data_IF_649965536427
#
_entry.id   IF_649965536427
#
_cell.length_a   1.000
_cell.length_b   1.000
_cell.length_c   1.000
_cell.angle_alpha   90.00
_cell.angle_beta   90.00
_cell.angle_gamma   90.00
#
_symmetry.space_group_name_H-M   'P 1'
#
loop_
_entity.id
_entity.type
_entity.pdbx_description
1 polymer ?
#
# COMPACT_ATOMS: atom_id res chain seq x y z
N UNK A 1 -26.00 6.29 11.01
CA UNK A 1 -25.50 5.68 9.99
C UNK A 1 -24.48 6.50 9.20
N UNK A 2 -23.15 6.36 9.61
CA UNK A 2 -22.01 7.06 8.50
C UNK A 2 -22.05 6.15 6.67
N UNK A 3 -22.56 7.20 5.97
CA UNK A 3 -22.07 6.12 4.50
C UNK A 3 -20.73 6.58 4.43
N UNK A 4 -20.14 5.39 4.74
CA UNK A 4 -19.01 5.19 4.41
C UNK A 4 -18.72 4.80 2.59
N UNK A 5 -17.33 4.69 1.69
CA UNK A 5 -17.56 4.74 0.09
C UNK A 5 -16.55 3.21 0.14
N UNK A 6 -16.10 2.62 1.53
CA UNK A 6 -15.63 1.11 1.16
C UNK A 6 -16.80 0.28 1.42
N UNK A 7 -17.64 0.31 0.49
CA UNK A 7 -19.14 -1.05 0.63
C UNK A 7 -18.63 -2.49 0.19
N UNK A 8 -17.33 -2.59 -0.41
CA UNK A 8 -16.86 -3.80 -0.97
C UNK A 8 -15.77 -4.52 -0.03
N UNK A 9 -14.80 -3.29 0.28
CA UNK A 9 -13.35 -3.93 1.02
C UNK A 9 -14.17 -4.99 2.37
N UNK A 10 -13.53 -6.57 2.36
CA UNK A 10 -14.22 -7.27 3.05
C UNK A 10 -13.97 -6.37 4.67
N UNK A 11 -12.86 -6.04 5.13
CA UNK A 11 -13.03 -5.53 6.41
C UNK A 11 -12.45 -3.49 6.49
N UNK A 12 -13.81 -3.08 7.01
CA UNK A 12 -14.26 -1.82 6.98
C UNK A 12 -13.50 -1.45 7.94
N UNK A 13 -13.34 -2.35 9.33
CA UNK A 13 -13.08 -1.54 10.00
C UNK A 13 -11.70 -1.13 10.25
N UNK A 14 -10.91 -2.27 9.50
CA UNK A 14 -9.36 -2.23 9.63
C UNK A 14 -9.46 -0.57 8.52
N UNK A 15 -10.14 -0.42 7.79
CA UNK A 15 -9.51 1.05 6.72
C UNK A 15 -9.72 2.16 7.86
N UNK A 16 -11.22 2.16 8.68
CA UNK A 16 -11.66 3.25 9.30
C UNK A 16 -9.94 3.32 10.15
N UNK A 17 -9.86 2.26 11.09
CA UNK A 17 -8.71 2.35 12.16
C UNK A 17 -7.50 2.43 11.46
N UNK A 18 -7.23 2.78 9.96
CA UNK A 18 -6.18 3.04 9.82
C UNK A 18 -6.28 4.42 9.42
N UNK A 19 -7.36 4.86 9.30
CA UNK A 19 -7.14 6.82 8.56
C UNK A 19 -7.36 7.31 10.23
N UNK A 20 -7.66 6.49 10.96
CA UNK A 20 -8.03 7.68 12.57
C UNK A 20 -6.60 7.37 13.45
N UNK A 21 -5.92 6.13 12.86
CA UNK A 21 -4.27 6.31 13.45
C UNK A 21 -3.40 6.97 12.82
N UNK A 22 -3.53 7.02 11.34
CA UNK A 22 -2.55 7.72 10.25
C UNK A 22 -1.71 6.50 9.79
N UNK A 23 -1.90 5.41 10.85
CA UNK A 23 -1.28 3.83 10.48
C UNK A 23 -1.71 3.03 10.45
N UNK A 24 -1.15 1.66 9.05
CA UNK A 24 -1.77 0.82 8.66
C UNK A 24 -0.77 -0.23 8.65
N UNK A 25 -0.69 -1.52 9.75
CA UNK A 25 0.09 -2.25 9.68
C UNK A 25 -0.56 -3.94 8.62
N UNK A 26 0.13 -4.24 8.11
CA UNK A 26 -0.52 -5.44 7.16
C UNK A 26 0.10 -5.12 5.57
N UNK A 27 -0.53 -5.57 4.76
CA UNK A 27 -0.69 -5.89 3.56
C UNK A 27 -1.69 -4.43 2.69
N UNK A 28 -0.10 -3.50 2.26
CA UNK A 28 -1.47 -2.04 1.92
C UNK A 28 -2.17 -2.31 1.12
N UNK A 29 -2.64 -3.04 0.15
CA UNK A 29 -3.29 -3.11 -1.13
C UNK A 29 -4.71 -3.99 -0.20
N UNK A 30 -4.88 -4.37 1.02
CA UNK A 30 -6.24 -4.08 2.14
C UNK A 30 -6.67 -2.87 2.23
N UNK A 31 -6.13 -1.23 2.27
CA UNK A 31 -6.71 -0.54 1.93
C UNK A 31 -7.45 -0.01 0.86
N UNK A 32 -7.67 -0.35 0.07
CA UNK A 32 -7.75 -0.28 -1.59
C UNK A 32 -9.17 -0.65 -1.41
N UNK A 33 -10.28 -0.30 -2.27
CA UNK A 33 -11.30 -0.65 -2.78
C UNK A 33 -11.48 -0.41 -4.36
N UNK A 34 -11.85 -1.96 -4.52
CA UNK A 34 -11.46 -3.66 -3.63
C UNK A 34 -10.01 -4.09 -3.30
N UNK A 35 -10.11 -4.58 -1.75
CA UNK A 35 -9.02 -5.17 -1.57
C UNK A 35 -8.50 -6.03 -2.53
N UNK A 36 -7.29 -5.52 -2.86
CA UNK A 36 -6.68 -5.91 -4.22
C UNK A 36 -5.53 -7.27 -3.68
N UNK A 37 -5.53 -7.40 -2.22
CA UNK A 37 -4.40 -8.09 -1.64
C UNK A 37 -4.18 -9.55 -2.46
N UNK A 38 -5.61 -10.31 -2.92
CA UNK A 38 -5.71 -11.35 -3.85
C UNK A 38 -4.50 -11.46 -4.71
N UNK A 39 -4.44 -10.26 -5.55
CA UNK A 39 -3.44 -10.21 -7.18
C UNK A 39 -2.10 -11.13 -6.62
N UNK A 40 -1.28 -10.70 -5.46
CA UNK A 40 -0.07 -10.76 -4.80
C UNK A 40 -0.31 -11.77 -4.18
N UNK A 41 -0.88 -13.00 -3.75
CA UNK A 41 -1.11 -13.78 -2.65
C UNK A 41 -0.08 -15.05 -3.19
N UNK A 42 0.67 -15.09 -2.71
CA UNK A 42 0.97 -15.13 -0.89
C UNK A 42 1.88 -14.24 -0.72
N UNK A 43 1.88 -13.35 -1.58
CA UNK A 43 2.70 -11.90 -0.87
C UNK A 43 2.01 -10.74 -0.55
N UNK A 44 2.52 -9.94 0.27
CA UNK A 44 2.07 -8.88 0.43
C UNK A 44 2.68 -7.25 0.47
N UNK A 45 2.52 -5.79 0.13
CA UNK A 45 3.12 -5.11 0.32
C UNK A 45 3.29 -4.43 1.86
N UNK A 46 4.33 -4.25 2.13
CA UNK A 46 4.52 -4.27 3.91
C UNK A 46 5.19 -2.77 3.94
N UNK A 47 3.93 -1.41 4.56
CA UNK A 47 3.76 -0.58 4.18
C UNK A 47 4.64 -0.12 5.34
N UNK A 48 5.26 -0.51 6.17
CA UNK A 48 6.31 -0.40 7.05
C UNK A 48 7.68 -0.27 6.56
N UNK A 49 7.73 -0.98 5.00
CA UNK A 49 9.59 -1.14 4.72
C UNK A 49 9.73 -0.11 3.47
N UNK A 50 8.55 1.21 3.37
CA UNK A 50 8.91 1.86 2.32
C UNK A 50 9.46 3.07 3.10
N UNK A 51 10.88 3.43 2.46
CA UNK A 51 11.54 4.65 2.54
C UNK A 51 10.97 5.80 3.23
N UNK A 52 11.05 6.25 4.15
CA UNK A 52 10.49 7.73 4.73
C UNK A 52 10.90 8.51 4.12
N UNK A 53 11.69 9.01 2.79
CA UNK A 53 11.68 9.90 2.05
C UNK A 53 11.00 9.72 0.48
N UNK A 54 10.41 8.31 0.14
CA UNK A 54 9.29 7.37 -0.65
C UNK A 54 8.40 8.56 -1.44
N UNK A 55 7.85 8.91 -0.73
CA UNK A 55 6.48 9.86 -1.01
C UNK A 55 7.15 11.64 -1.61
N UNK A 56 8.24 11.68 -1.29
CA UNK A 56 8.74 13.17 -1.70
C UNK A 56 9.61 12.85 -3.23
N UNK A 57 10.03 11.96 -3.10
CA UNK A 57 10.96 11.28 -4.30
C UNK A 57 9.96 11.24 -5.49
N UNK A 58 8.70 10.66 -4.80
CA UNK A 58 8.11 9.90 -6.20
C UNK A 58 7.46 10.81 -6.55
N UNK A 59 6.59 11.97 -6.17
CA UNK A 59 6.51 12.82 -6.56
C UNK A 59 7.45 14.22 -7.26
N UNK A 60 8.19 14.00 -6.89
CA UNK A 60 9.28 14.86 -7.48
C UNK A 60 9.76 14.45 -8.89
N UNK A 61 10.08 13.18 -9.05
CA UNK A 61 10.66 12.64 -10.06
C UNK A 61 9.59 12.73 -11.48
N UNK A 62 11.06 12.75 -12.29
CA UNK A 62 10.66 13.31 -13.92
C UNK A 62 9.63 12.06 -14.44
N UNK A 63 9.45 11.19 -13.72
CA UNK A 63 8.50 9.91 -14.52
C UNK A 63 9.05 9.32 -15.31
N UNK A 64 10.81 9.27 -15.85
CA UNK A 64 11.31 8.61 -16.97
C UNK A 64 11.57 7.13 -16.72
N UNK A 65 10.62 6.25 -15.98
CA UNK A 65 10.70 5.14 -15.39
C UNK A 65 11.48 4.29 -16.30
N UNK A 66 11.79 3.88 -17.70
CA UNK A 66 12.66 3.59 -18.14
C UNK A 66 14.07 3.66 -18.05
N UNK A 67 14.17 4.77 -17.30
CA UNK A 67 15.45 4.93 -17.29
C UNK A 67 16.16 5.27 -15.68
N UNK A 68 14.86 4.84 -14.88
CA UNK A 68 15.05 4.93 -13.51
C UNK A 68 14.54 3.39 -13.04
N UNK A 69 15.97 3.02 -11.75
CA UNK A 69 15.37 1.96 -11.06
C UNK A 69 14.61 1.53 -9.75
N UNK A 70 14.46 2.80 -9.45
CA UNK A 70 14.44 3.37 -7.54
C UNK A 70 12.57 2.53 -7.59
N UNK A 71 11.91 2.51 -8.32
CA UNK A 71 10.34 2.11 -7.73
C UNK A 71 10.75 0.94 -8.03
N UNK A 72 11.32 0.25 -8.92
CA UNK A 72 11.45 -1.32 -8.35
C UNK A 72 12.21 -1.83 -7.47
N UNK A 73 13.35 -1.40 -7.33
CA UNK A 73 14.02 -1.50 -5.84
C UNK A 73 13.29 -1.23 -5.30
N UNK A 74 12.55 0.05 -4.95
CA UNK A 74 11.66 -0.54 -3.76
C UNK A 74 10.57 -1.31 -3.57
N UNK A 75 9.72 -1.56 -4.47
CA UNK A 75 9.22 -2.61 -4.84
C UNK A 75 10.06 -3.89 -4.31
N UNK A 76 11.29 -4.09 -4.72
CA UNK A 76 11.60 -5.55 -4.38
C UNK A 76 11.78 -5.90 -3.04
N UNK A 77 11.73 -4.55 -2.17
CA UNK A 77 12.30 -4.42 -0.95
C UNK A 77 10.44 -4.24 -0.03
N UNK A 78 9.40 -3.94 -0.30
CA UNK A 78 8.06 -3.81 0.22
C UNK A 78 7.34 -5.15 -0.24
N UNK A 79 8.06 -5.95 -1.12
CA UNK A 79 6.93 -6.87 -1.19
C UNK A 79 7.78 -8.27 -0.54
N UNK A 80 6.79 -8.49 0.64
CA UNK A 80 7.41 -9.51 1.39
C UNK A 80 6.33 -11.27 1.26
N UNK A 81 7.05 -12.08 1.65
CA UNK A 81 5.99 -13.41 1.65
C UNK A 81 5.03 -13.22 2.81
N UNK A 82 3.70 -13.26 2.60
CA UNK A 82 2.66 -13.44 4.58
C UNK A 82 3.19 -15.00 4.68
N UNK A 83 3.34 -14.73 5.90
CA UNK A 83 3.86 -16.10 6.92
C UNK A 83 2.32 -16.78 7.57
#
# INVERSE_FOLDING_TARGET
MLKLATRINPDHGKVIKAYCEERFDGNLLDLFEPSHSKLLYPYIIDNSRFPSDWFERTISCDKRCDKCSYCKDIFNSVLVKNH
#
